data_IF_085286366810
#
_entry.id   IF_085286366810
#
_cell.length_a   1.000
_cell.length_b   1.000
_cell.length_c   1.000
_cell.angle_alpha   90.00
_cell.angle_beta   90.00
_cell.angle_gamma   90.00
#
_symmetry.space_group_name_H-M   'P 1'
#
loop_
_entity.id
_entity.type
_entity.pdbx_description
1 polymer ?
#
# COMPACT_ATOMS: atom_id res chain seq x y z
N UNK A 1 20.47 0.28 11.66
CA UNK A 1 22.10 0.43 11.32
C UNK A 1 22.74 0.31 12.73
N UNK A 2 24.38 -0.76 12.62
CA UNK A 2 24.97 -0.35 13.91
C UNK A 2 25.59 0.84 13.84
N UNK A 3 25.69 2.02 14.55
CA UNK A 3 26.61 2.92 14.43
C UNK A 3 25.94 4.02 14.80
N UNK A 4 27.11 5.03 15.16
CA UNK A 4 26.53 6.36 15.72
C UNK A 4 25.78 7.09 14.66
N UNK A 5 24.62 7.12 14.63
CA UNK A 5 23.57 8.08 13.86
C UNK A 5 23.40 9.11 14.02
N UNK A 6 23.96 9.98 13.02
CA UNK A 6 24.00 11.62 12.92
C UNK A 6 22.61 12.60 12.64
N UNK A 7 22.09 12.10 13.87
CA UNK A 7 20.28 13.11 13.92
C UNK A 7 20.00 14.06 13.09
N UNK A 8 21.65 15.10 13.38
CA UNK A 8 20.94 16.05 12.48
C UNK A 8 21.30 16.23 11.14
N UNK A 9 22.43 15.21 10.02
CA UNK A 9 22.07 15.05 9.34
C UNK A 9 20.84 13.76 8.92
N UNK A 10 20.00 13.36 9.31
CA UNK A 10 18.99 12.57 9.19
C UNK A 10 18.04 13.33 8.64
N UNK A 11 18.02 14.31 10.06
CA UNK A 11 16.99 15.33 9.81
C UNK A 11 17.48 16.70 8.24
N UNK A 12 18.08 16.56 8.11
CA UNK A 12 18.45 17.76 6.82
C UNK A 12 18.61 16.80 5.53
N UNK A 13 18.50 15.26 5.66
CA UNK A 13 18.63 14.18 4.41
C UNK A 13 17.13 14.20 4.26
N UNK A 14 16.19 13.88 4.99
CA UNK A 14 14.52 13.93 5.29
C UNK A 14 13.80 15.22 4.74
N UNK A 15 14.29 16.02 5.07
CA UNK A 15 14.05 17.78 4.46
C UNK A 15 14.73 17.59 2.90
N UNK A 16 15.60 17.28 2.37
CA UNK A 16 16.08 17.46 1.32
C UNK A 16 15.29 16.17 0.35
N UNK A 17 14.51 15.07 0.78
CA UNK A 17 14.01 14.34 0.19
C UNK A 17 12.88 14.74 -0.19
N UNK A 18 12.27 15.72 1.09
CA UNK A 18 10.69 16.33 1.50
C UNK A 18 10.69 16.96 0.22
N UNK A 19 11.70 18.12 -0.11
CA UNK A 19 12.22 19.44 -1.03
C UNK A 19 11.93 18.19 -2.54
N UNK A 20 12.85 17.33 -2.45
CA UNK A 20 12.92 17.14 -3.94
C UNK A 20 11.56 16.15 -4.58
N UNK A 21 10.67 15.91 -3.97
CA UNK A 21 9.41 15.06 -3.86
C UNK A 21 8.21 15.52 -3.23
N UNK A 22 7.75 16.88 -4.86
CA UNK A 22 6.37 17.63 -4.05
C UNK A 22 5.24 16.93 -3.34
N UNK A 23 4.75 15.72 -4.28
CA UNK A 23 3.80 14.92 -3.05
C UNK A 23 4.29 14.52 -1.43
N UNK A 24 5.41 14.57 -0.75
CA UNK A 24 6.28 14.36 0.36
C UNK A 24 5.50 15.32 0.89
N UNK A 25 5.37 16.29 0.83
CA UNK A 25 4.75 18.01 0.81
C UNK A 25 3.49 18.62 0.45
N UNK A 26 2.82 17.52 0.12
CA UNK A 26 1.68 17.81 -0.40
C UNK A 26 0.36 17.56 0.71
N UNK A 27 -0.69 18.55 0.76
CA UNK A 27 -1.51 18.52 1.91
C UNK A 27 -3.09 18.59 0.79
N UNK A 28 -4.10 17.58 1.61
CA UNK A 28 -4.76 17.66 0.97
C UNK A 28 -6.25 18.07 1.18
N UNK A 29 -6.97 18.52 0.28
CA UNK A 29 -7.96 19.73 1.59
C UNK A 29 -9.36 19.52 0.42
N UNK A 30 -10.32 20.48 1.30
CA UNK A 30 -11.19 20.36 0.62
C UNK A 30 -11.61 21.98 0.16
N UNK A 31 -11.88 22.87 -1.08
CA UNK A 31 -12.77 23.63 -1.13
C UNK A 31 -13.81 23.69 -2.07
N UNK A 32 -14.98 23.87 -1.21
CA UNK A 32 -16.46 24.23 -2.21
C UNK A 32 -16.85 22.75 -2.43
N UNK A 33 -16.16 21.81 -1.88
CA UNK A 33 -16.75 20.17 -1.77
C UNK A 33 -16.18 19.40 -2.82
N UNK A 34 -14.91 20.03 -3.18
CA UNK A 34 -14.24 19.28 -4.36
C UNK A 34 -12.64 19.70 -3.56
N UNK A 35 -12.24 17.86 -4.07
CA UNK A 35 -10.83 18.08 -3.29
C UNK A 35 -9.51 18.37 -3.77
N UNK A 36 -9.03 19.22 -3.07
CA UNK A 36 -7.69 19.81 -3.90
C UNK A 36 -6.66 19.49 -3.65
N UNK A 37 -5.31 19.36 -4.56
CA UNK A 37 -3.57 19.44 -3.78
C UNK A 37 -2.95 20.53 -3.53
N UNK A 38 -2.59 20.87 -2.12
CA UNK A 38 -2.13 22.13 -2.12
C UNK A 38 -0.17 21.60 -1.98
N UNK A 39 0.52 22.17 -3.02
CA UNK A 39 1.95 21.48 -2.58
C UNK A 39 2.41 22.76 -1.89
N UNK A 40 2.80 22.40 -0.49
CA UNK A 40 3.51 23.29 0.12
C UNK A 40 4.71 23.91 0.16
N UNK A 41 5.37 25.24 -0.16
CA UNK A 41 6.70 25.48 -0.23
C UNK A 41 7.86 24.87 0.89
N UNK A 42 8.82 24.74 0.08
CA UNK A 42 10.08 23.65 0.87
C UNK A 42 10.31 24.80 2.21
N UNK A 43 9.83 25.80 2.24
CA UNK A 43 10.55 26.64 3.18
C UNK A 43 9.31 27.13 4.70
N UNK A 44 7.98 26.35 3.94
CA UNK A 44 7.25 26.55 4.98
C UNK A 44 6.76 25.19 5.49
N UNK A 45 8.08 23.98 4.98
CA UNK A 45 7.49 22.69 6.01
C UNK A 45 8.87 22.22 6.34
N UNK A 46 8.22 21.68 7.61
CA UNK A 46 8.83 21.13 8.94
C UNK A 46 8.92 19.92 8.80
N UNK A 47 9.62 18.53 8.59
CA UNK A 47 9.25 17.50 8.38
C UNK A 47 9.42 16.59 10.37
N UNK A 48 8.46 16.40 10.31
CA UNK A 48 8.55 15.95 11.83
C UNK A 48 9.62 14.48 11.91
N UNK A 49 10.07 15.32 12.56
CA UNK A 49 11.49 13.90 13.37
C UNK A 49 11.26 14.13 14.18
N UNK A 50 11.03 13.11 15.18
CA UNK A 50 11.05 12.41 16.45
C UNK A 50 12.29 11.78 17.23
N UNK A 51 12.90 11.69 18.45
CA UNK A 51 13.93 10.82 18.38
C UNK A 51 13.41 10.99 20.44
N UNK A 52 13.43 9.26 20.53
CA UNK A 52 12.91 8.66 21.89
C UNK A 52 14.28 7.50 22.23
N UNK A 53 14.46 7.85 23.44
CA UNK A 53 14.74 6.45 23.58
C UNK A 53 13.97 5.83 24.44
N UNK A 54 14.51 4.19 24.13
CA UNK A 54 13.40 3.56 24.37
C UNK A 54 14.39 2.46 25.22
N UNK A 55 13.14 1.58 26.32
CA UNK A 55 13.79 0.86 26.72
C UNK A 55 13.63 -0.74 26.50
N UNK A 56 14.58 -1.48 26.98
CA UNK A 56 15.24 -2.51 26.37
C UNK A 56 13.37 -3.45 26.92
N UNK A 57 12.90 -3.76 25.57
CA UNK A 57 12.07 -4.54 25.56
C UNK A 57 10.83 -3.76 24.95
N UNK A 58 10.89 -2.42 25.00
CA UNK A 58 9.81 -1.20 24.66
C UNK A 58 9.83 -0.85 22.97
N UNK A 59 10.77 -1.71 21.90
CA UNK A 59 10.71 -0.73 21.35
C UNK A 59 9.56 -1.71 20.31
N UNK A 60 9.16 -3.00 20.60
CA UNK A 60 8.05 -3.48 19.81
C UNK A 60 6.82 -2.44 19.76
N UNK A 61 6.55 -2.07 21.14
CA UNK A 61 5.11 -1.52 21.44
C UNK A 61 5.34 -0.05 20.90
N UNK A 62 6.63 0.58 21.16
CA UNK A 62 6.61 2.15 20.51
C UNK A 62 6.59 2.03 19.05
N UNK A 63 7.00 0.78 18.20
CA UNK A 63 6.80 0.81 16.42
C UNK A 63 5.31 1.01 16.45
N UNK A 64 4.74 -0.33 17.32
CA UNK A 64 3.32 -0.29 17.13
C UNK A 64 2.52 0.79 17.31
N UNK A 65 3.10 1.69 18.00
CA UNK A 65 2.05 2.83 18.62
C UNK A 65 2.59 3.95 17.79
N UNK A 66 3.85 3.65 17.25
CA UNK A 66 4.01 4.85 15.89
C UNK A 66 3.47 4.94 14.70
N UNK A 67 3.25 3.56 14.22
CA UNK A 67 2.40 3.09 13.21
C UNK A 67 1.55 3.36 12.75
N UNK A 68 0.73 3.33 13.75
CA UNK A 68 -0.98 3.64 14.30
C UNK A 68 -1.24 5.37 14.10
N UNK A 69 -0.06 5.96 13.56
CA UNK A 69 -0.30 7.53 13.83
C UNK A 69 -1.03 7.75 12.42
N UNK A 70 -2.53 8.47 12.88
CA UNK A 70 -3.21 8.74 11.98
C UNK A 70 -2.52 10.46 11.63
N UNK A 71 -2.71 10.52 10.21
CA UNK A 71 -2.81 11.98 9.57
C UNK A 71 -4.04 12.35 9.17
N UNK A 72 -3.89 14.10 9.61
CA UNK A 72 -4.63 15.07 9.44
C UNK A 72 -4.21 15.28 8.35
N UNK A 73 -4.45 14.87 6.83
CA UNK A 73 -4.73 14.88 5.45
C UNK A 73 -4.55 16.57 5.11
N UNK A 74 -5.61 16.77 5.73
CA UNK A 74 -5.91 18.67 5.42
C UNK A 74 -5.09 19.70 6.27
N UNK A 75 -4.14 19.20 6.70
CA UNK A 75 -3.31 20.31 7.76
C UNK A 75 -1.78 19.67 7.64
N UNK A 76 -1.56 18.58 7.47
CA UNK A 76 0.02 17.87 7.32
C UNK A 76 0.30 17.49 6.63
N UNK A 77 1.60 17.24 6.14
CA UNK A 77 2.25 16.32 5.11
C UNK A 77 2.47 14.81 5.41
N UNK A 78 1.86 13.81 4.42
CA UNK A 78 1.89 12.36 4.14
C UNK A 78 3.21 11.54 4.95
N UNK A 79 3.94 12.72 5.59
CA UNK A 79 5.75 11.82 6.18
C UNK A 79 5.59 12.19 7.16
N UNK A 80 6.28 11.26 8.33
CA UNK A 80 7.09 11.46 9.59
C UNK A 80 7.97 10.51 9.59
N UNK A 81 8.94 10.90 10.94
CA UNK A 81 10.31 10.07 11.13
C UNK A 81 10.21 9.75 12.45
N UNK A 82 10.40 8.80 12.74
CA UNK A 82 11.16 8.62 14.13
C UNK A 82 11.84 7.56 14.80
N UNK A 83 12.48 8.26 15.26
CA UNK A 83 14.11 7.61 15.78
C UNK A 83 14.03 7.38 17.04
N UNK A 84 14.27 5.15 17.50
CA UNK A 84 14.03 4.62 18.14
C UNK A 84 16.15 4.49 18.74
N UNK A 85 15.87 5.13 20.05
CA UNK A 85 17.17 4.54 20.64
C UNK A 85 17.25 3.79 21.40
N UNK A 86 17.82 2.94 21.18
CA UNK A 86 17.67 1.48 21.77
C UNK A 86 19.10 0.71 22.29
N UNK A 87 20.07 1.35 22.24
CA UNK A 87 21.01 0.77 22.87
C UNK A 87 22.35 1.88 22.74
N UNK A 88 23.53 1.38 23.01
CA UNK A 88 24.93 2.45 22.73
C UNK A 88 24.90 2.40 21.15
N UNK A 89 24.71 3.06 20.55
CA UNK A 89 24.81 3.24 19.11
C UNK A 89 24.03 2.22 18.30
N UNK A 90 22.53 2.28 18.89
CA UNK A 90 21.91 1.12 18.59
C UNK A 90 20.74 2.09 18.23
N UNK A 91 20.02 2.43 16.78
CA UNK A 91 18.65 3.11 16.51
C UNK A 91 17.91 2.18 15.38
N UNK A 92 16.65 2.20 16.07
CA UNK A 92 15.99 2.25 14.98
C UNK A 92 15.04 3.22 14.10
N UNK A 93 15.27 3.39 13.07
CA UNK A 93 14.33 4.74 12.18
C UNK A 93 13.41 4.01 11.17
N UNK A 94 12.36 4.67 12.08
CA UNK A 94 11.12 4.68 10.92
C UNK A 94 10.58 5.72 10.51
N UNK A 95 9.86 5.39 8.74
CA UNK A 95 9.59 6.54 7.86
C UNK A 95 8.18 5.68 7.98
N UNK A 96 7.43 6.75 8.33
CA UNK A 96 5.82 6.85 7.79
C UNK A 96 5.39 7.79 7.14
N UNK A 97 5.01 7.00 5.74
CA UNK A 97 4.52 7.67 4.93
C UNK A 97 3.02 6.80 4.09
N UNK A 98 2.11 7.93 4.48
CA UNK A 98 0.82 7.89 4.30
C UNK A 98 0.34 7.05 3.11
N UNK A 99 -0.52 6.21 2.26
CA UNK A 99 -0.25 5.67 0.93
C UNK A 99 -0.41 6.36 0.14
N UNK A 100 -1.36 7.68 0.49
CA UNK A 100 -1.92 8.83 -0.88
C UNK A 100 -0.64 9.23 -1.81
N UNK A 101 0.44 9.41 -1.00
CA UNK A 101 1.87 9.66 -1.68
C UNK A 101 3.12 8.99 -1.94
N UNK A 102 2.91 7.72 -1.57
CA UNK A 102 2.87 6.66 -1.96
C UNK A 102 2.74 5.34 -2.02
N UNK A 103 3.46 4.10 -3.16
CA UNK A 103 3.22 2.88 -3.26
C UNK A 103 4.41 2.00 -2.89
N UNK A 104 4.16 0.89 -3.77
CA UNK A 104 5.41 -0.29 -3.63
C UNK A 104 6.53 0.26 -4.19
N UNK A 105 6.31 0.89 -5.73
CA UNK A 105 7.30 1.17 -6.77
C UNK A 105 7.89 2.27 -5.74
N UNK A 106 7.41 3.41 -5.31
CA UNK A 106 7.69 4.71 -4.58
C UNK A 106 9.43 4.37 -3.35
N UNK A 107 9.22 3.21 -2.87
CA UNK A 107 9.68 2.93 -1.83
C UNK A 107 11.29 2.81 -1.91
N UNK A 108 11.28 1.99 -3.28
CA UNK A 108 12.89 1.72 -3.64
C UNK A 108 13.22 3.61 -3.65
N UNK A 109 13.27 4.05 -5.18
CA UNK A 109 13.37 5.13 -4.66
C UNK A 109 13.84 6.36 -3.71
N UNK A 110 12.44 6.07 -2.79
CA UNK A 110 12.66 7.27 -1.50
C UNK A 110 13.75 6.28 -0.68
N UNK A 111 14.33 4.96 -1.05
CA UNK A 111 15.12 4.76 0.55
C UNK A 111 16.44 5.34 -0.39
N UNK A 112 16.36 4.96 -1.67
CA UNK A 112 18.00 5.44 -2.21
C UNK A 112 18.04 7.05 -2.46
N UNK A 113 17.02 7.78 -2.32
CA UNK A 113 17.37 9.17 -2.23
C UNK A 113 17.56 9.78 -0.91
N UNK A 114 17.05 8.74 0.35
CA UNK A 114 17.01 9.26 1.40
C UNK A 114 18.69 8.91 1.82
N UNK A 115 19.46 7.63 1.26
CA UNK A 115 20.33 7.51 2.08
C UNK A 115 21.53 8.29 1.53
N UNK A 116 21.04 8.71 -0.02
CA UNK A 116 22.18 9.06 -1.29
C UNK A 116 21.98 10.91 0.07
N UNK A 117 21.24 11.38 0.19
CA UNK A 117 21.18 12.78 0.93
C UNK A 117 21.64 12.66 2.41
N UNK A 118 21.42 11.57 2.58
CA UNK A 118 22.03 11.55 4.50
C UNK A 118 23.58 11.69 3.94
N UNK A 119 24.18 10.45 3.25
CA UNK A 119 25.30 10.39 3.21
C UNK A 119 26.03 11.53 3.00
N UNK A 120 25.76 12.27 1.98
CA UNK A 120 26.14 13.90 1.76
C UNK A 120 26.00 14.62 3.08
N UNK A 121 25.08 14.86 3.61
CA UNK A 121 25.23 15.74 4.66
C UNK A 121 25.89 15.14 5.65
N UNK A 122 26.07 13.91 6.01
CA UNK A 122 27.28 13.37 6.77
C UNK A 122 28.46 14.13 6.57
N UNK A 123 28.87 14.52 5.69
CA UNK A 123 29.89 14.60 5.09
C UNK A 123 29.72 16.60 4.54
N UNK A 124 29.06 17.18 5.36
CA UNK A 124 28.82 18.63 5.29
C UNK A 124 28.21 19.46 4.45
N UNK A 125 28.12 18.44 3.21
CA UNK A 125 27.56 18.84 1.43
C UNK A 125 25.79 18.94 1.75
N UNK A 126 25.45 19.58 0.86
CA UNK A 126 24.15 19.08 -0.30
C UNK A 126 24.25 18.02 -0.98
N UNK A 127 22.90 17.49 -0.86
CA UNK A 127 22.88 15.85 -2.10
C UNK A 127 22.78 16.81 -3.48
N UNK A 128 23.65 15.88 -4.67
CA UNK A 128 24.00 16.24 -6.01
C UNK A 128 22.69 15.32 -6.82
N UNK A 129 21.39 15.85 -6.73
CA UNK A 129 21.03 15.33 -7.88
C UNK A 129 20.52 16.62 -8.97
N UNK A 130 19.73 15.12 -10.14
CA UNK A 130 19.41 16.39 -10.97
C UNK A 130 18.08 16.39 -10.93
N UNK A 131 17.63 17.82 -10.90
CA UNK A 131 16.03 17.96 -10.72
C UNK A 131 14.95 16.88 -11.34
N UNK A 132 13.57 16.33 -10.94
CA UNK A 132 12.89 15.22 -11.61
C UNK A 132 12.27 16.59 -12.58
N UNK A 133 12.29 15.67 -13.91
CA UNK A 133 11.65 16.37 -15.06
C UNK A 133 10.12 16.38 -15.08
N UNK A 134 9.38 15.55 -13.79
CA UNK A 134 8.01 15.54 -13.73
C UNK A 134 7.89 15.31 -12.53
N UNK A 135 6.96 15.96 -11.56
CA UNK A 135 6.29 15.65 -10.52
C UNK A 135 5.22 15.25 -10.80
N UNK A 136 4.47 14.91 -9.34
CA UNK A 136 3.36 14.01 -9.19
C UNK A 136 1.97 14.75 -9.50
N UNK A 137 1.94 16.19 -9.55
CA UNK A 137 1.08 17.12 -10.09
C UNK A 137 1.14 17.13 -11.29
N UNK A 138 2.56 16.77 -12.40
CA UNK A 138 2.46 17.02 -13.84
C UNK A 138 1.82 15.52 -13.96
N UNK A 139 1.65 14.47 -13.50
CA UNK A 139 1.16 13.35 -13.53
C UNK A 139 -0.39 13.43 -13.25
N UNK A 140 -0.90 14.01 -12.42
CA UNK A 140 -2.00 14.37 -12.03
C UNK A 140 -2.70 15.01 -13.31
N UNK A 141 -2.29 15.88 -13.38
CA UNK A 141 -3.30 16.89 -14.55
C UNK A 141 -3.02 16.11 -16.27
N UNK A 142 -1.67 15.45 -16.57
CA UNK A 142 -1.47 14.41 -17.33
C UNK A 142 -2.75 13.55 -17.51
N UNK A 143 -2.80 12.84 -16.35
CA UNK A 143 -3.99 12.28 -16.63
C UNK A 143 -5.39 12.54 -16.68
N UNK A 144 -5.76 13.63 -16.30
CA UNK A 144 -7.13 13.94 -16.21
C UNK A 144 -7.15 14.87 -18.02
N UNK A 145 -6.09 15.21 -18.63
CA UNK A 145 -5.96 15.38 -19.48
C UNK A 145 -6.48 14.54 -20.58
N UNK A 146 -5.79 13.36 -20.40
CA UNK A 146 -5.67 11.98 -21.09
C UNK A 146 -7.08 11.01 -21.02
N UNK A 147 -7.43 10.99 -19.85
CA UNK A 147 -8.88 10.83 -19.73
C UNK A 147 -9.83 11.52 -20.11
N UNK A 148 -9.95 13.17 -20.04
CA UNK A 148 -11.06 13.44 -21.14
C UNK A 148 -12.35 13.78 -19.88
N UNK A 149 -13.23 14.63 -20.69
CA UNK A 149 -14.44 14.75 -19.67
C UNK A 149 -15.23 13.71 -20.16
N UNK A 150 -15.63 13.07 -18.77
CA UNK A 150 -17.05 12.24 -18.46
C UNK A 150 -18.31 12.25 -18.80
N UNK A 151 -19.04 13.50 -19.25
CA UNK A 151 -20.03 14.00 -19.72
C UNK A 151 -19.70 13.72 -21.74
N UNK A 152 -17.97 13.85 -21.75
CA UNK A 152 -18.13 13.59 -23.88
C UNK A 152 -18.18 11.58 -23.78
N UNK A 153 -19.04 11.27 -24.35
CA UNK A 153 -19.34 9.97 -24.81
C UNK A 153 -17.81 9.69 -25.60
N UNK A 154 -17.41 10.29 -26.17
CA UNK A 154 -15.75 10.37 -27.17
C UNK A 154 -14.78 9.63 -25.90
N UNK A 155 -15.01 10.46 -25.07
CA UNK A 155 -13.69 10.72 -23.88
C UNK A 155 -13.07 9.24 -23.74
N UNK A 156 -12.27 8.75 -23.21
CA UNK A 156 -11.67 7.67 -22.80
C UNK A 156 -11.59 7.28 -21.43
N UNK A 157 -12.40 8.65 -20.53
CA UNK A 157 -12.75 8.00 -19.34
C UNK A 157 -14.59 7.51 -19.40
N UNK A 158 -15.52 8.08 -20.83
CA UNK A 158 -16.52 7.53 -20.86
C UNK A 158 -16.26 5.91 -20.95
N UNK A 159 -15.65 5.76 -22.33
CA UNK A 159 -15.23 4.30 -23.19
C UNK A 159 -15.26 3.14 -22.14
N UNK A 160 -13.61 3.66 -21.21
CA UNK A 160 -13.33 2.83 -20.02
C UNK A 160 -14.75 2.17 -18.99
N UNK A 161 -15.42 3.37 -18.54
CA UNK A 161 -16.58 3.16 -17.58
C UNK A 161 -17.46 2.53 -18.09
N UNK A 162 -17.84 2.14 -19.14
CA UNK A 162 -18.98 1.65 -20.17
C UNK A 162 -18.46 0.26 -20.57
N UNK A 163 -17.38 -0.08 -20.52
CA UNK A 163 -16.84 -1.23 -20.70
C UNK A 163 -16.51 -1.85 -19.19
N UNK A 164 -16.07 -0.89 -18.47
CA UNK A 164 -16.48 -1.80 -16.63
C UNK A 164 -17.65 -1.88 -16.18
N UNK A 165 -18.45 -1.30 -16.71
CA UNK A 165 -19.77 -1.34 -16.33
C UNK A 165 -20.59 -2.68 -16.59
N UNK A 166 -20.40 -2.73 -18.26
CA UNK A 166 -20.71 -4.30 -18.82
C UNK A 166 -20.07 -5.57 -18.51
N UNK A 167 -18.42 -5.46 -18.22
CA UNK A 167 -17.85 -6.30 -17.28
C UNK A 167 -17.75 -6.99 -16.03
N UNK A 168 -18.81 -6.01 -15.25
CA UNK A 168 -18.74 -5.94 -13.81
C UNK A 168 -20.29 -6.09 -13.95
N UNK A 169 -21.20 -6.10 -14.67
CA UNK A 169 -22.73 -6.39 -14.95
C UNK A 169 -23.09 -7.57 -13.91
N UNK A 170 -24.07 -7.38 -13.10
CA UNK A 170 -24.58 -8.78 -12.47
C UNK A 170 -23.80 -9.44 -11.77
N UNK A 171 -22.69 -8.85 -10.80
CA UNK A 171 -21.91 -9.67 -10.19
C UNK A 171 -22.22 -9.50 -8.30
N UNK A 172 -22.18 -10.45 -7.70
CA UNK A 172 -22.58 -10.27 -6.19
C UNK A 172 -22.19 -8.63 -5.54
N UNK A 173 -23.04 -8.01 -4.72
CA UNK A 173 -22.12 -7.48 -4.04
C UNK A 173 -21.10 -7.61 -2.94
N UNK A 174 -21.32 -8.86 -2.79
CA UNK A 174 -20.11 -9.70 -1.53
C UNK A 174 -20.17 -10.97 -1.92
N UNK A 175 -19.03 -11.34 -2.30
CA UNK A 175 -18.32 -12.95 -2.11
C UNK A 175 -18.89 -13.53 -0.78
N UNK A 176 -19.30 -14.30 -0.62
CA UNK A 176 -19.90 -15.80 0.45
C UNK A 176 -18.30 -16.09 0.94
N UNK A 177 -17.86 -15.85 2.11
CA UNK A 177 -16.55 -16.68 2.54
C UNK A 177 -16.90 -16.96 3.70
N UNK A 178 -16.65 -18.27 3.73
CA UNK A 178 -16.63 -18.91 5.39
C UNK A 178 -16.05 -17.70 6.55
N UNK A 179 -16.40 -17.02 7.10
CA UNK A 179 -16.14 -16.00 7.98
C UNK A 179 -16.67 -16.48 9.47
N UNK A 180 -15.64 -16.11 10.47
CA UNK A 180 -16.01 -16.65 11.75
C UNK A 180 -17.03 -15.48 12.65
N UNK A 181 -17.20 -14.35 11.94
CA UNK A 181 -18.18 -13.86 12.46
C UNK A 181 -19.00 -13.10 11.25
N UNK A 182 -19.83 -12.47 11.45
CA UNK A 182 -21.09 -11.17 11.02
C UNK A 182 -19.91 -10.27 10.47
N UNK A 183 -20.21 -9.64 8.79
CA UNK A 183 -19.58 -8.22 8.84
C UNK A 183 -20.14 -7.15 9.58
N UNK A 184 -19.43 -6.45 10.17
CA UNK A 184 -20.37 -5.58 10.95
C UNK A 184 -20.43 -4.03 9.81
N UNK A 185 -21.09 -2.99 10.15
CA UNK A 185 -21.73 -2.11 9.59
C UNK A 185 -20.23 -0.85 9.05
N UNK A 186 -19.38 -1.07 10.20
CA UNK A 186 -18.19 0.00 10.55
C UNK A 186 -17.38 -1.13 10.03
N UNK A 187 -16.18 -0.91 9.21
CA UNK A 187 -15.00 -1.67 9.39
C UNK A 187 -13.67 -1.27 10.26
N UNK A 188 -13.16 -2.29 11.21
CA UNK A 188 -12.48 -2.00 12.06
C UNK A 188 -10.76 -1.40 11.48
N UNK A 189 -10.81 -2.08 10.16
CA UNK A 189 -9.50 -1.98 9.71
C UNK A 189 -8.47 -2.90 10.12
N UNK A 190 -8.93 -3.78 10.97
CA UNK A 190 -8.05 -4.22 11.85
C UNK A 190 -8.03 -5.72 10.85
N UNK A 191 -6.49 -5.97 10.37
CA UNK A 191 -6.27 -7.47 9.91
C UNK A 191 -4.71 -8.15 10.69
N UNK A 192 -4.95 -9.32 10.32
CA UNK A 192 -3.89 -9.86 10.82
C UNK A 192 -3.09 -10.67 9.55
N UNK A 193 -1.97 -10.87 9.62
CA UNK A 193 -1.32 -12.00 8.36
C UNK A 193 -0.85 -12.91 8.99
N UNK A 194 -0.95 -14.33 8.21
CA UNK A 194 -0.52 -15.37 8.09
C UNK A 194 0.36 -15.45 6.87
N UNK A 195 2.12 -15.85 7.26
CA UNK A 195 2.89 -16.47 6.79
C UNK A 195 2.52 -17.58 5.97
N UNK A 196 2.64 -17.53 4.52
CA UNK A 196 2.91 -19.19 4.23
C UNK A 196 3.93 -19.23 3.21
N UNK A 197 4.64 -19.98 2.86
CA UNK A 197 5.40 -20.65 1.29
C UNK A 197 5.29 -21.54 0.66
N UNK A 198 5.51 -21.38 -1.06
CA UNK A 198 5.14 -22.40 -1.51
C UNK A 198 6.64 -22.69 -2.01
N UNK A 199 6.69 -23.98 -1.73
CA UNK A 199 7.78 -24.89 -1.83
C UNK A 199 8.35 -24.78 -3.42
N UNK A 200 10.01 -25.16 -3.49
CA UNK A 200 10.43 -25.08 -4.94
C UNK A 200 9.79 -25.75 -6.08
N UNK A 201 9.49 -26.80 -5.66
CA UNK A 201 8.75 -27.96 -6.31
C UNK A 201 7.74 -27.22 -6.93
N UNK A 202 6.91 -26.72 -6.24
CA UNK A 202 5.70 -26.28 -6.49
C UNK A 202 5.51 -24.97 -7.53
N UNK A 203 6.80 -24.39 -7.36
CA UNK A 203 6.57 -23.03 -8.01
C UNK A 203 7.32 -23.46 -9.23
N UNK A 204 8.41 -24.39 -9.44
CA UNK A 204 9.31 -24.83 -10.71
C UNK A 204 7.81 -25.52 -11.37
N UNK A 205 6.86 -26.41 -10.76
CA UNK A 205 5.31 -25.97 -11.80
C UNK A 205 4.87 -25.23 -11.93
N UNK A 206 4.31 -24.30 -11.14
CA UNK A 206 3.57 -23.29 -11.81
C UNK A 206 4.41 -22.31 -12.96
N UNK A 207 5.49 -22.27 -13.07
CA UNK A 207 6.06 -21.32 -13.90
C UNK A 207 5.88 -22.42 -14.87
N UNK A 208 6.27 -23.92 -15.42
CA UNK A 208 5.97 -24.42 -16.24
C UNK A 208 4.88 -24.62 -17.00
N UNK A 209 4.05 -24.20 -16.26
CA UNK A 209 2.62 -24.03 -16.68
C UNK A 209 2.24 -22.73 -17.06
N UNK A 210 2.97 -21.87 -16.73
CA UNK A 210 2.76 -20.79 -17.16
C UNK A 210 3.47 -20.72 -18.84
N UNK A 211 4.35 -21.34 -18.50
CA UNK A 211 5.19 -21.26 -20.28
C UNK A 211 4.75 -22.21 -21.16
N UNK A 212 3.54 -23.14 -20.69
CA UNK A 212 3.34 -24.28 -21.75
C UNK A 212 2.04 -23.44 -22.15
N UNK A 213 1.07 -22.84 -21.22
CA UNK A 213 -0.19 -22.49 -21.85
C UNK A 213 0.40 -20.98 -21.97
N UNK A 214 1.61 -20.68 -22.26
CA UNK A 214 1.29 -18.74 -23.05
C UNK A 214 0.98 -17.53 -21.90
N UNK A 215 0.86 -18.12 -20.98
CA UNK A 215 0.72 -17.05 -19.63
C UNK A 215 1.30 -16.54 -18.63
N UNK A 216 1.10 -15.90 -17.87
CA UNK A 216 2.49 -15.43 -17.05
C UNK A 216 1.75 -16.38 -15.84
N UNK A 217 3.26 -16.20 -14.78
CA UNK A 217 2.83 -16.86 -13.23
C UNK A 217 1.92 -16.29 -12.59
N UNK A 218 1.52 -15.37 -12.70
CA UNK A 218 1.00 -14.59 -12.35
C UNK A 218 -1.18 -14.89 -12.69
N UNK A 219 -1.27 -15.01 -13.33
CA UNK A 219 -2.28 -15.35 -14.18
C UNK A 219 -3.10 -16.55 -13.82
N UNK A 220 -1.66 -17.80 -13.65
CA UNK A 220 -1.80 -18.86 -13.07
C UNK A 220 -2.35 -18.97 -11.52
N UNK A 221 -1.75 -17.98 -10.48
CA UNK A 221 -2.00 -17.83 -9.46
C UNK A 221 -3.32 -17.23 -9.27
N UNK A 222 -3.88 -16.11 -9.59
CA UNK A 222 -4.96 -15.76 -9.71
C UNK A 222 -5.94 -16.36 -9.90
N UNK A 223 -6.09 -17.41 -10.66
CA UNK A 223 -6.77 -18.77 -11.43
C UNK A 223 -6.64 -19.58 -10.26
N UNK A 224 -5.90 -20.50 -9.60
CA UNK A 224 -5.80 -20.90 -8.25
C UNK A 224 -6.66 -20.40 -7.55
N UNK A 225 -6.55 -19.37 -7.08
CA UNK A 225 -6.97 -18.76 -6.16
C UNK A 225 -8.52 -18.45 -6.38
N UNK A 226 -9.13 -18.18 -7.66
CA UNK A 226 -10.44 -17.90 -8.12
C UNK A 226 -11.24 -19.11 -7.54
N UNK A 227 -10.27 -20.26 -8.18
CA UNK A 227 -10.78 -22.14 -7.74
C UNK A 227 -10.66 -22.34 -6.28
N UNK A 228 -10.23 -21.72 -5.76
CA UNK A 228 -10.02 -21.97 -4.37
C UNK A 228 -11.28 -21.06 -3.31
N UNK A 229 -11.25 -20.03 -4.02
CA UNK A 229 -12.65 -18.98 -3.42
C UNK A 229 -13.83 -19.78 -3.99
N UNK A 230 -13.82 -19.90 -4.91
CA UNK A 230 -15.30 -20.63 -5.62
C UNK A 230 -15.37 -21.75 -4.84
N UNK A 231 -14.60 -22.31 -4.41
CA UNK A 231 -14.69 -24.04 -3.53
C UNK A 231 -15.13 -23.79 -2.04
N UNK A 232 -14.34 -22.41 -1.66
CA UNK A 232 -14.53 -21.82 -0.23
C UNK A 232 -16.49 -21.71 -0.20
N UNK A 233 -16.91 -20.68 -1.22
CA UNK A 233 -18.15 -19.90 -1.18
C UNK A 233 -19.39 -21.06 -1.61
N UNK A 234 -19.12 -22.25 -2.08
CA UNK A 234 -20.04 -23.60 -2.44
C UNK A 234 -20.27 -24.07 -1.21
N UNK A 235 -19.62 -24.04 0.19
CA UNK A 235 -19.95 -24.95 1.25
C UNK A 235 -21.14 -24.23 2.00
N UNK A 236 -22.04 -24.58 1.76
CA UNK A 236 -24.17 -24.47 2.51
C UNK A 236 -24.82 -25.53 1.99
N UNK A 237 -23.93 -27.09 1.90
CA UNK A 237 -24.65 -28.24 1.68
C UNK A 237 -25.05 -28.69 2.96
N UNK A 238 -26.33 -28.37 3.12
CA UNK A 238 -27.31 -28.45 4.33
C UNK A 238 -27.50 -30.72 3.48
N UNK A 239 -26.42 -31.01 4.71
CA UNK A 239 -26.80 -32.32 4.31
C UNK A 239 -28.54 -33.00 4.66
N UNK A 240 -29.37 -32.32 4.04
CA UNK A 240 -30.87 -33.60 3.95
C UNK A 240 -31.02 -34.72 4.47
N UNK A 241 -30.78 -34.80 5.66
CA UNK A 241 -31.44 -36.27 6.34
C UNK A 241 -33.08 -36.63 4.91
N UNK A 242 -32.63 -37.73 4.01
CA UNK A 242 -34.46 -38.37 3.64
C UNK A 242 -33.92 -39.74 3.80
N UNK A 243 -34.47 -39.90 4.73
CA UNK A 243 -34.75 -41.73 4.95
C UNK A 243 -35.27 -42.42 4.06
N UNK A 244 -34.19 -43.65 3.37
CA UNK A 244 -34.67 -44.75 2.68
C UNK A 244 -35.59 -45.57 3.21
N UNK A 245 -36.67 -45.50 2.24
CA UNK A 245 -37.80 -47.03 2.74
C UNK A 245 -37.45 -48.01 1.16
N UNK A 246 -38.11 -49.00 1.63
CA UNK A 246 -38.48 -50.19 0.92
C UNK A 246 -37.15 -51.04 -0.10
N UNK A 247 -37.11 -51.90 1.03
CA UNK A 247 -37.21 -53.27 0.93
C UNK A 247 -36.62 -54.51 -0.53
N UNK A 248 -35.65 -55.20 -0.55
CA UNK A 248 -35.93 -56.53 -1.97
C UNK A 248 -37.01 -57.55 -1.93
N UNK A 249 -37.31 -57.55 -3.06
CA UNK A 249 -38.47 -59.28 -3.04
C UNK A 249 -37.94 -59.89 -4.45
N UNK A 250 -37.45 -60.74 -4.53
CA UNK A 250 -37.35 -62.03 -5.04
C UNK A 250 -35.57 -62.18 -5.90
N UNK A 251 -35.43 -63.12 -5.44
CA UNK A 251 -35.15 -64.76 -5.38
C UNK A 251 -35.59 -65.44 -3.78
#
# INVERSE_FOLDING_TARGET
>A
MVGVLDVSALRAAVGDVVARHEVLRTVFLETDGVPVQQVLEVGEVEVPVSVVDVEAGELEASLERAVRYEFDLAGEIPVRVDVFGCGPAEYVVMLLVHHIAADGWSLGPLMRDLSQAYSARRQGGDPQWVPLPVQYVDYSLWQQELLGDPQDPDSLIAQQFDYWRAELAGLPELLRLPTDRPRPPVASYRGGVVPFEIDAWTRARVERLARREGTTVSMVLQSALAVLLSGLGGGGTSRSDHPSPVAPMRR
#
